data_IF_389730101379
#
_entry.id   IF_389730101379
#
_cell.length_a   1.000
_cell.length_b   1.000
_cell.length_c   1.000
_cell.angle_alpha   90.00
_cell.angle_beta   90.00
_cell.angle_gamma   90.00
#
_symmetry.space_group_name_H-M   'P 1'
#
loop_
_entity.id
_entity.type
_entity.pdbx_description
1 polymer ?
#
# COMPACT_ATOMS: atom_id res chain seq x y z
N UNK A 1 -19.10 -10.13 21.82
CA UNK A 1 -19.76 -9.22 20.62
C UNK A 1 -19.37 -9.07 19.41
N UNK A 2 -17.69 -9.30 19.43
CA UNK A 2 -16.66 -9.22 18.34
C UNK A 2 -16.98 -10.42 17.67
N UNK A 3 -17.11 -11.37 17.95
CA UNK A 3 -16.62 -12.84 18.21
C UNK A 3 -17.44 -13.72 16.44
N UNK A 4 -18.66 -12.53 16.81
CA UNK A 4 -19.96 -13.07 15.47
C UNK A 4 -19.36 -12.08 14.35
N UNK A 5 -18.48 -11.28 14.69
CA UNK A 5 -17.81 -11.08 13.59
C UNK A 5 -16.72 -11.79 12.32
N UNK A 6 -16.26 -12.51 12.95
CA UNK A 6 -15.05 -12.97 12.58
C UNK A 6 -15.56 -14.20 12.01
N UNK A 7 -16.65 -14.91 12.39
CA UNK A 7 -16.97 -15.93 11.59
C UNK A 7 -18.75 -15.87 11.25
N UNK A 8 -19.13 -15.16 10.27
CA UNK A 8 -20.50 -14.89 9.81
C UNK A 8 -21.72 -16.05 9.36
N UNK A 9 -22.45 -16.46 9.41
CA UNK A 9 -23.30 -17.59 9.74
C UNK A 9 -23.24 -17.91 7.89
N UNK A 10 -22.90 -19.30 7.48
CA UNK A 10 -22.97 -19.79 5.88
C UNK A 10 -24.71 -18.67 5.90
N UNK A 11 -24.80 -18.15 4.10
CA UNK A 11 -26.05 -17.81 3.89
C UNK A 11 -26.75 -18.66 2.83
N UNK A 12 -27.89 -19.02 2.40
CA UNK A 12 -28.05 -19.44 1.29
C UNK A 12 -27.79 -18.50 0.21
N UNK A 13 -27.35 -18.78 -0.83
CA UNK A 13 -27.84 -18.05 -2.12
C UNK A 13 -29.37 -18.43 -2.77
N UNK A 14 -29.72 -17.48 -2.98
CA UNK A 14 -31.06 -17.49 -3.36
C UNK A 14 -31.59 -16.94 -4.82
N UNK A 15 -30.47 -15.97 -4.80
CA UNK A 15 -30.04 -14.64 -6.17
C UNK A 15 -29.78 -15.60 -7.64
N UNK A 16 -29.26 -15.11 -8.58
CA UNK A 16 -29.14 -15.63 -9.64
C UNK A 16 -27.15 -15.68 -9.40
N UNK A 17 -26.60 -16.97 -9.97
CA UNK A 17 -25.46 -17.10 -10.08
C UNK A 17 -24.60 -16.05 -11.04
N UNK A 18 -25.22 -16.11 -11.61
CA UNK A 18 -24.47 -15.42 -13.08
C UNK A 18 -24.57 -14.11 -12.90
N UNK A 19 -25.25 -13.08 -12.19
CA UNK A 19 -25.18 -11.67 -11.69
C UNK A 19 -24.37 -11.82 -10.31
N UNK A 20 -24.23 -12.33 -9.59
CA UNK A 20 -23.36 -12.54 -8.15
C UNK A 20 -22.10 -12.90 -8.78
N UNK A 21 -21.61 -13.82 -9.94
CA UNK A 21 -20.26 -14.20 -10.42
C UNK A 21 -19.83 -12.43 -11.15
N UNK A 22 -20.99 -12.16 -12.07
CA UNK A 22 -20.52 -10.90 -13.03
C UNK A 22 -20.09 -10.08 -11.95
N UNK A 23 -20.79 -9.51 -10.93
CA UNK A 23 -20.35 -9.26 -9.62
C UNK A 23 -19.12 -8.90 -9.48
N UNK A 24 -18.78 -10.35 -9.23
CA UNK A 24 -17.05 -10.68 -8.57
C UNK A 24 -16.22 -9.96 -9.24
N UNK A 25 -16.32 -10.55 -10.65
CA UNK A 25 -15.56 -10.26 -11.57
C UNK A 25 -15.29 -9.08 -11.50
N UNK A 26 -16.00 -7.91 -11.98
CA UNK A 26 -16.06 -6.47 -11.94
C UNK A 26 -15.47 -5.96 -10.71
N UNK A 27 -15.61 -6.63 -9.24
CA UNK A 27 -14.43 -6.23 -8.68
C UNK A 27 -13.41 -6.65 -8.55
N UNK A 28 -12.92 -7.83 -9.06
CA UNK A 28 -11.67 -8.64 -9.45
C UNK A 28 -11.17 -7.52 -10.23
N UNK A 29 -11.58 -7.05 -11.35
CA UNK A 29 -11.15 -6.27 -12.39
C UNK A 29 -10.64 -4.70 -11.83
N UNK A 30 -11.61 -4.34 -10.74
CA UNK A 30 -10.98 -3.27 -10.34
C UNK A 30 -9.85 -3.35 -9.44
N UNK A 31 -9.57 -4.29 -8.33
CA UNK A 31 -8.78 -4.66 -7.94
C UNK A 31 -7.54 -4.74 -8.70
N UNK A 32 -7.12 -5.37 -9.80
CA UNK A 32 -6.38 -6.09 -10.71
C UNK A 32 -6.12 -4.62 -10.89
N UNK A 33 -6.84 -3.69 -11.59
CA UNK A 33 -6.63 -2.42 -12.58
C UNK A 33 -5.67 -1.38 -11.45
N UNK A 34 -6.12 -1.35 -10.14
CA UNK A 34 -6.08 -0.22 -9.03
C UNK A 34 -4.02 -0.80 -8.79
N UNK A 35 -3.84 -2.50 -8.42
CA UNK A 35 -2.82 -3.11 -8.38
C UNK A 35 -1.92 -2.73 -8.90
N UNK A 36 -2.41 -2.98 -10.35
CA UNK A 36 -1.13 -2.78 -11.47
C UNK A 36 -0.87 -1.46 -12.09
N UNK A 37 -1.39 -0.82 -10.91
CA UNK A 37 -1.48 0.77 -11.26
C UNK A 37 -0.33 1.51 -10.81
N UNK A 38 -0.12 0.80 -9.21
CA UNK A 38 0.62 0.59 -7.96
C UNK A 38 2.04 0.53 -8.03
N UNK A 39 1.80 -1.24 -8.97
CA UNK A 39 3.37 -2.04 -9.15
C UNK A 39 3.89 -0.67 -9.94
N UNK A 40 3.46 -0.31 -11.52
CA UNK A 40 3.73 0.35 -12.35
C UNK A 40 4.19 1.63 -12.14
N UNK A 41 3.22 2.40 -10.71
CA UNK A 41 4.12 3.56 -10.36
C UNK A 41 5.75 2.97 -9.64
N UNK A 42 5.69 1.95 -8.94
CA UNK A 42 6.55 1.88 -8.22
C UNK A 42 7.90 1.40 -9.06
N UNK A 43 7.59 0.91 -9.92
CA UNK A 43 8.60 0.65 -10.89
C UNK A 43 9.20 2.06 -11.58
N UNK A 44 8.14 2.97 -12.10
CA UNK A 44 8.62 3.97 -12.44
C UNK A 44 9.75 5.11 -11.55
N UNK A 45 9.27 4.87 -10.42
CA UNK A 45 10.15 5.56 -9.44
C UNK A 45 11.77 4.74 -9.08
N UNK A 46 11.37 3.82 -9.35
CA UNK A 46 13.12 3.18 -9.03
C UNK A 46 13.93 3.68 -10.53
N UNK A 47 13.16 3.66 -11.55
CA UNK A 47 13.78 3.96 -12.88
C UNK A 47 13.74 5.69 -12.82
N UNK A 48 13.23 6.58 -12.24
CA UNK A 48 13.85 7.39 -12.37
C UNK A 48 15.01 8.20 -10.90
N UNK A 49 15.06 7.32 -10.43
CA UNK A 49 16.26 6.84 -9.29
C UNK A 49 17.32 6.69 -10.32
N UNK A 50 17.36 5.77 -10.55
CA UNK A 50 18.63 4.89 -11.32
C UNK A 50 18.92 5.96 -12.99
N UNK A 51 18.11 6.91 -13.32
CA UNK A 51 18.49 8.00 -14.50
C UNK A 51 19.38 9.11 -13.48
N UNK A 52 18.89 8.90 -12.15
CA UNK A 52 19.77 10.30 -11.31
C UNK A 52 20.84 10.29 -11.02
N UNK A 53 20.91 8.50 -10.57
CA UNK A 53 22.13 8.28 -10.36
C UNK A 53 23.58 8.24 -11.15
N UNK A 54 23.31 8.74 -12.37
CA UNK A 54 24.36 8.68 -13.56
C UNK A 54 24.31 10.51 -13.53
N UNK A 55 23.53 11.06 -13.02
CA UNK A 55 24.21 12.53 -12.68
C UNK A 55 24.72 13.35 -11.59
N UNK A 56 26.10 13.32 -11.37
CA UNK A 56 26.31 13.36 -10.09
C UNK A 56 26.44 15.13 -9.42
N UNK A 57 25.03 15.64 -10.54
CA UNK A 57 25.06 16.97 -9.69
C UNK A 57 23.74 17.06 -8.50
N UNK A 58 23.02 15.80 -9.20
CA UNK A 58 21.90 15.23 -8.34
C UNK A 58 21.85 14.18 -7.34
N UNK A 59 23.32 13.73 -6.77
CA UNK A 59 24.02 12.96 -5.76
C UNK A 59 23.20 13.36 -4.36
N UNK A 60 22.62 14.04 -4.15
CA UNK A 60 22.26 14.48 -2.91
C UNK A 60 20.71 13.73 -2.17
N UNK A 61 20.06 12.95 -3.13
CA UNK A 61 18.62 12.50 -3.43
C UNK A 61 18.55 10.70 -2.94
N UNK A 62 19.93 10.35 -2.84
CA UNK A 62 20.14 8.98 -2.58
C UNK A 62 19.61 9.05 -1.06
N UNK A 63 17.91 8.97 -0.84
CA UNK A 63 17.31 8.59 0.00
C UNK A 63 17.11 7.12 0.23
N UNK A 64 17.41 6.72 1.30
CA UNK A 64 16.78 4.90 1.56
C UNK A 64 15.29 4.96 1.81
N UNK A 65 14.79 6.23 1.46
CA UNK A 65 13.39 5.98 1.98
C UNK A 65 12.57 6.03 0.82
N UNK A 66 13.00 6.47 -0.21
CA UNK A 66 12.48 6.35 -1.75
C UNK A 66 12.53 4.83 -2.40
N UNK A 67 13.83 4.58 -2.28
CA UNK A 67 13.78 2.58 -2.55
C UNK A 67 13.04 2.40 -1.76
N UNK A 68 12.98 2.51 -0.45
CA UNK A 68 11.64 1.81 0.48
C UNK A 68 10.16 2.24 -0.55
N UNK A 69 10.01 3.19 -0.64
CA UNK A 69 8.78 3.69 -0.98
C UNK A 69 8.45 3.23 -2.30
N UNK A 70 9.39 3.33 -3.31
CA UNK A 70 8.92 2.07 -4.29
C UNK A 70 8.75 0.30 -4.08
N UNK A 71 9.75 0.22 -3.35
CA UNK A 71 9.33 -1.47 -2.89
C UNK A 71 7.90 -1.40 -2.13
N UNK A 72 7.32 -0.46 -1.52
CA UNK A 72 6.07 -0.74 -0.39
C UNK A 72 4.77 -0.33 -1.55
N UNK A 73 5.69 0.37 -2.83
CA UNK A 73 4.27 0.58 -3.66
C UNK A 73 4.28 -0.81 -4.03
N UNK A 74 4.79 -1.30 -5.17
CA UNK A 74 4.98 -2.81 -5.55
C UNK A 74 4.53 -3.66 -4.75
N UNK A 75 5.20 -3.77 -3.66
CA UNK A 75 4.13 -4.76 -2.38
C UNK A 75 2.93 -4.57 -2.27
N UNK A 76 2.28 -3.41 -1.96
CA UNK A 76 1.05 -3.28 -1.94
C UNK A 76 -0.01 -3.28 -3.04
N UNK A 77 0.46 -2.84 -4.46
CA UNK A 77 0.34 -3.21 -5.37
C UNK A 77 -0.10 -5.14 -5.71
N UNK A 78 1.12 -5.38 -5.37
CA UNK A 78 0.99 -7.15 -5.73
C UNK A 78 -0.25 -7.75 -4.72
N UNK A 79 0.05 -7.34 -3.67
CA UNK A 79 -0.80 -7.75 -2.59
C UNK A 79 -2.23 -7.38 -2.80
N UNK A 80 -2.72 -5.97 -3.28
CA UNK A 80 -3.68 -5.74 -3.90
C UNK A 80 -4.25 -6.92 -5.40
N UNK A 81 -4.14 -7.11 -6.13
CA UNK A 81 -3.79 -8.18 -6.93
C UNK A 81 -4.27 -9.38 -6.40
N UNK A 82 -2.78 -10.29 -5.77
CA UNK A 82 -3.55 -11.52 -4.73
C UNK A 82 -4.22 -11.61 -4.44
N UNK A 83 -5.29 -10.90 -3.65
CA UNK A 83 -5.95 -10.62 -2.60
C UNK A 83 -7.51 -10.57 -3.71
N UNK A 84 -7.74 -9.76 -4.60
CA UNK A 84 -8.71 -9.93 -5.38
C UNK A 84 -8.66 -10.99 -6.11
N UNK A 85 -7.84 -11.59 -7.04
CA UNK A 85 -7.46 -13.01 -7.05
C UNK A 85 -8.26 -14.26 -6.16
N UNK A 86 -7.53 -14.15 -4.70
CA UNK A 86 -7.79 -15.52 -3.86
C UNK A 86 -9.41 -14.78 -3.25
N UNK A 87 -10.37 -13.69 -2.91
CA UNK A 87 -11.44 -13.38 -2.90
C UNK A 87 -12.22 -13.96 -4.11
N UNK A 88 -11.66 -13.72 -5.27
CA UNK A 88 -12.60 -13.60 -6.94
C UNK A 88 -12.86 -15.60 -6.62
N UNK A 89 -11.65 -16.46 -6.47
CA UNK A 89 -11.76 -17.98 -6.31
C UNK A 89 -12.15 -18.37 -5.39
N UNK A 90 -12.49 -17.99 -4.33
CA UNK A 90 -13.66 -18.16 -2.91
C UNK A 90 -14.98 -17.90 -3.51
N UNK A 91 -15.15 -16.44 -3.94
CA UNK A 91 -16.52 -16.57 -3.89
C UNK A 91 -17.31 -17.24 -5.24
N UNK A 92 -16.54 -17.77 -6.29
CA UNK A 92 -16.56 -18.64 -7.14
C UNK A 92 -17.19 -19.85 -6.41
N UNK A 93 -16.92 -20.36 -5.88
CA UNK A 93 -16.37 -22.04 -5.36
C UNK A 93 -17.89 -22.21 -4.19
N UNK A 94 -17.54 -20.73 -3.53
CA UNK A 94 -19.58 -20.31 -2.49
C UNK A 94 -20.50 -20.73 -3.37
N UNK A 95 -20.69 -19.24 -4.29
CA UNK A 95 -21.56 -19.30 -5.28
C UNK A 95 -22.07 -20.67 -6.25
N UNK A 96 -21.24 -21.42 -6.31
CA UNK A 96 -21.55 -23.19 -7.16
C UNK A 96 -21.76 -23.97 -6.37
N UNK A 97 -21.67 -23.91 -5.01
CA UNK A 97 -22.63 -24.72 -4.14
C UNK A 97 -23.66 -23.97 -3.52
N UNK A 98 -24.28 -22.75 -4.06
CA UNK A 98 -25.39 -22.28 -3.63
C UNK A 98 -25.13 -22.04 -2.24
N UNK A 99 -24.09 -21.31 -1.76
CA UNK A 99 -24.43 -20.73 -0.27
C UNK A 99 -23.06 -19.43 -0.84
N UNK A 100 -23.59 -18.71 0.37
CA UNK A 100 -22.80 -17.18 0.30
C UNK A 100 -22.16 -17.37 1.68
N UNK A 101 -20.92 -17.18 1.75
CA UNK A 101 -20.20 -16.97 3.07
C UNK A 101 -19.27 -15.31 2.84
N UNK A 102 -20.10 -14.15 3.64
CA UNK A 102 -19.84 -13.02 4.04
C UNK A 102 -17.80 -13.14 4.04
N UNK A 103 -17.20 -12.23 3.26
CA UNK A 103 -15.26 -12.37 3.54
C UNK A 103 -15.51 -11.06 4.50
N UNK A 104 -16.01 -11.04 5.62
CA UNK A 104 -15.54 -10.23 6.73
C UNK A 104 -14.18 -10.54 6.94
N UNK A 105 -13.20 -11.42 7.43
CA UNK A 105 -12.05 -11.57 7.45
C UNK A 105 -11.25 -10.75 6.36
N UNK A 106 -11.35 -10.98 4.78
CA UNK A 106 -10.50 -10.12 4.37
C UNK A 106 -10.90 -8.71 4.25
N UNK A 107 -12.25 -8.23 4.48
CA UNK A 107 -12.53 -7.03 4.25
C UNK A 107 -11.62 -6.17 5.71
N UNK A 108 -12.11 -6.91 7.06
CA UNK A 108 -11.33 -6.62 8.26
C UNK A 108 -9.81 -6.49 7.85
N UNK A 109 -9.10 -7.58 7.47
CA UNK A 109 -8.00 -7.08 7.18
C UNK A 109 -7.33 -6.03 6.18
N UNK A 110 -8.20 -5.81 5.17
CA UNK A 110 -7.99 -4.73 4.21
C UNK A 110 -8.01 -3.56 4.83
N UNK A 111 -8.97 -3.11 5.48
CA UNK A 111 -9.10 -2.43 6.36
C UNK A 111 -8.36 -1.74 7.47
N UNK A 112 -7.40 -2.99 8.40
CA UNK A 112 -6.21 -2.73 9.26
C UNK A 112 -5.02 -2.31 8.30
N UNK A 113 -4.95 -2.90 6.89
CA UNK A 113 -3.60 -2.81 6.30
C UNK A 113 -3.85 -1.05 5.75
N UNK A 114 -4.59 -0.66 5.06
CA UNK A 114 -5.08 1.00 4.64
C UNK A 114 -4.60 1.95 6.27
N UNK A 115 -4.91 1.26 7.51
CA UNK A 115 -4.89 2.13 8.33
C UNK A 115 -3.09 2.22 8.85
N UNK A 116 -2.76 0.76 8.92
CA UNK A 116 -1.33 0.72 9.17
C UNK A 116 -0.77 1.21 8.40
N UNK A 117 -0.94 1.13 6.73
CA UNK A 117 0.00 2.19 5.74
C UNK A 117 -0.44 3.26 5.93
N UNK A 118 -1.55 4.37 6.26
CA UNK A 118 -1.31 5.48 6.57
C UNK A 118 -0.68 5.46 7.35
N UNK A 119 -0.83 5.04 8.91
CA UNK A 119 -0.12 6.03 10.30
C UNK A 119 1.60 5.66 9.76
N UNK A 120 1.60 4.59 9.06
CA UNK A 120 3.69 4.34 8.83
C UNK A 120 3.50 5.73 8.14
N UNK A 121 3.17 5.65 7.39
CA UNK A 121 3.28 7.18 6.15
C UNK A 121 3.26 8.57 6.72
N UNK A 122 2.29 8.50 8.01
CA UNK A 122 2.10 9.67 9.03
C UNK A 122 3.96 9.48 9.46
N UNK A 123 3.92 8.42 10.50
CA UNK A 123 5.46 8.34 10.99
C UNK A 123 6.76 8.84 10.24
N UNK A 124 6.60 8.08 9.52
CA UNK A 124 7.92 8.72 8.00
C UNK A 124 7.83 9.82 7.96
N UNK A 125 6.95 10.72 7.46
CA UNK A 125 6.85 12.12 7.64
C UNK A 125 6.62 12.85 9.31
N UNK A 126 7.01 12.30 10.24
CA UNK A 126 7.25 13.44 11.07
C UNK A 126 8.68 12.95 11.26
N UNK A 127 9.46 11.71 11.30
CA UNK A 127 10.88 11.66 11.70
C UNK A 127 11.45 12.42 10.30
N UNK A 128 11.10 12.68 9.09
CA UNK A 128 12.02 13.51 8.41
C UNK A 128 11.65 15.16 8.54
N UNK A 129 10.68 15.40 9.15
CA UNK A 129 10.27 16.78 9.29
C UNK A 129 11.89 17.23 10.77
N UNK A 130 11.18 16.09 11.71
CA UNK A 130 12.59 16.29 12.83
C UNK A 130 13.84 16.25 12.08
N UNK A 131 14.46 14.96 11.51
CA UNK A 131 15.51 15.45 10.87
C UNK A 131 16.20 16.77 10.09
N UNK A 132 15.19 17.20 9.61
CA UNK A 132 15.39 18.35 8.96
C UNK A 132 15.84 19.80 9.35
N UNK A 133 14.73 19.83 10.48
CA UNK A 133 15.19 20.77 11.57
C UNK A 133 16.70 20.72 12.29
N UNK A 134 16.70 19.14 12.99
CA UNK A 134 18.05 19.12 13.67
C UNK A 134 19.12 19.42 12.84
N UNK A 135 18.82 19.18 11.47
CA UNK A 135 20.17 19.29 10.43
C UNK A 135 20.53 20.74 10.28
N UNK A 136 18.98 21.67 10.00
CA UNK A 136 19.28 23.13 10.10
C UNK A 136 19.95 23.67 11.30
N UNK A 137 19.42 23.56 12.99
CA UNK A 137 20.23 23.74 13.76
C UNK A 137 21.67 23.98 14.02
N UNK A 138 22.52 22.52 13.52
CA UNK A 138 23.47 21.78 13.57
C UNK A 138 24.31 22.89 12.84
N UNK A 139 23.71 23.52 11.18
CA UNK A 139 24.37 24.35 10.78
C UNK A 139 24.25 25.72 10.46
N UNK A 140 23.32 25.84 11.54
CA UNK A 140 23.27 27.61 12.43
C UNK A 140 24.27 27.60 13.08
N UNK A 141 24.71 26.63 13.92
CA UNK A 141 25.87 26.38 15.03
C UNK A 141 26.89 26.62 14.41
N UNK A 142 27.57 26.03 13.63
CA UNK A 142 28.48 25.38 13.00
C UNK A 142 29.10 26.93 11.91
N UNK A 143 27.88 27.83 11.71
CA UNK A 143 28.31 29.09 10.47
C UNK A 143 28.37 30.03 11.79
N UNK A 144 27.86 30.01 13.25
CA UNK A 144 28.04 30.78 14.33
C UNK A 144 29.40 31.09 14.99
N UNK A 145 29.85 29.19 15.11
CA UNK A 145 31.21 29.57 14.96
C UNK A 145 32.32 29.90 14.23
N UNK A 146 31.85 29.37 12.79
CA UNK A 146 33.10 29.93 12.22
C UNK A 146 33.08 31.53 11.94
N UNK A 147 32.03 32.09 12.33
CA UNK A 147 31.67 33.52 12.57
C UNK A 147 32.76 34.27 13.36
N UNK A 148 32.87 33.72 14.74
CA UNK A 148 33.42 33.85 15.88
C UNK A 148 35.41 33.64 15.81
N UNK A 149 35.52 32.89 14.99
CA UNK A 149 37.20 32.45 14.67
C UNK A 149 37.79 33.26 13.69
N UNK A 150 37.05 33.73 12.85
CA UNK A 150 37.85 35.00 11.81
C UNK A 150 37.57 36.56 12.26
#
# INVERSE_FOLDING_TARGET
MFGRLVRPPVLKNTGSVARDLLASERTFLAWARSGLGFIALGIALEKVEAFASISPTLLQLENSNTKLAAGALVGVGSLCVLHGTNRYFRVMRDIETGVFRPNTGGVVGMAALCVGVGFAGALLLMESEKKHHERFERNARKQQARNKTA
#
